data_IF_689683360243
#
_entry.id   IF_689683360243
#
_cell.length_a   1.000
_cell.length_b   1.000
_cell.length_c   1.000
_cell.angle_alpha   90.00
_cell.angle_beta   90.00
_cell.angle_gamma   90.00
#
_symmetry.space_group_name_H-M   'P 1'
#
loop_
_entity.id
_entity.type
_entity.pdbx_description
1 polymer ?
#
# COMPACT_ATOMS: atom_id res chain seq x y z
N UNK A 1 32.03 -11.06 -22.10
CA UNK A 1 32.53 -9.44 -21.54
C UNK A 1 32.11 -9.80 -19.90
N UNK A 2 33.17 -9.46 -19.04
CA UNK A 2 32.57 -9.38 -17.61
C UNK A 2 31.68 -8.55 -16.87
N UNK A 3 30.90 -8.80 -16.32
CA UNK A 3 29.80 -7.63 -16.32
C UNK A 3 30.13 -6.54 -15.46
N UNK A 4 30.06 -5.17 -16.12
CA UNK A 4 30.99 -3.90 -15.52
C UNK A 4 30.59 -3.64 -14.26
N UNK A 5 31.46 -3.57 -12.96
CA UNK A 5 30.76 -3.35 -11.72
C UNK A 5 30.65 -2.06 -11.83
N UNK A 6 28.82 -2.98 -11.25
CA UNK A 6 27.94 -1.01 -11.37
C UNK A 6 28.10 -0.21 -10.18
N UNK A 7 28.99 1.05 -10.17
CA UNK A 7 29.66 1.73 -9.42
C UNK A 7 28.47 2.53 -8.53
N UNK A 8 28.21 1.69 -7.20
CA UNK A 8 27.24 2.57 -6.53
C UNK A 8 27.52 4.00 -5.79
N UNK A 9 26.64 4.61 -5.44
CA UNK A 9 26.59 6.40 -5.03
C UNK A 9 26.75 5.85 -3.71
N UNK A 10 27.94 5.88 -2.60
CA UNK A 10 28.02 5.62 -1.57
C UNK A 10 27.06 6.78 -0.51
N UNK A 11 26.84 7.00 0.26
CA UNK A 11 25.76 7.85 1.62
C UNK A 11 24.54 8.43 0.86
N UNK A 12 24.10 8.18 -0.74
CA UNK A 12 23.27 8.55 -0.74
C UNK A 12 22.42 7.70 -1.02
N UNK A 13 20.63 8.25 -0.32
CA UNK A 13 19.52 7.37 -0.37
C UNK A 13 18.42 7.74 -1.48
N UNK A 14 17.58 7.47 -1.96
CA UNK A 14 16.61 7.46 -2.88
C UNK A 14 15.40 6.96 -2.46
N UNK A 15 14.58 7.62 -2.06
CA UNK A 15 12.99 7.22 -1.80
C UNK A 15 12.05 7.24 -2.90
N UNK A 16 11.03 6.30 -3.42
CA UNK A 16 9.74 6.33 -4.22
C UNK A 16 8.43 6.47 -3.65
N UNK A 17 7.93 6.90 -3.62
CA UNK A 17 6.64 6.72 -3.18
C UNK A 17 5.77 5.61 -3.82
N UNK A 18 5.25 4.80 -3.17
CA UNK A 18 3.96 3.87 -3.69
C UNK A 18 2.50 3.95 -2.85
N UNK A 19 1.80 3.32 -3.99
CA UNK A 19 0.35 3.56 -2.99
C UNK A 19 0.27 1.82 -3.60
N UNK A 20 -0.18 1.12 -2.42
CA UNK A 20 -0.86 -0.42 -2.25
C UNK A 20 -1.85 -0.41 -2.19
N UNK A 21 -2.63 -1.54 -2.59
CA UNK A 21 -3.84 -2.08 -1.31
C UNK A 21 -5.30 -2.48 -2.91
N UNK A 22 -6.31 -2.49 -2.00
CA UNK A 22 -7.40 -3.45 -2.95
C UNK A 22 -8.69 -2.61 -3.31
N UNK A 23 -9.14 -2.38 -4.27
CA UNK A 23 -10.74 -1.87 -4.10
C UNK A 23 -11.90 -3.61 -4.23
N UNK A 24 -12.89 -3.08 -3.79
CA UNK A 24 -13.66 -4.17 -3.87
C UNK A 24 -14.83 -3.54 -3.97
N UNK A 25 -16.29 -4.03 -4.67
CA UNK A 25 -17.85 -3.78 -5.02
C UNK A 25 -18.19 -5.65 -4.93
N UNK A 26 -19.38 -5.24 -4.54
CA UNK A 26 -19.98 -6.60 -4.36
C UNK A 26 -21.03 -7.00 -5.83
N UNK A 27 -20.63 -7.77 -5.84
CA UNK A 27 -21.38 -8.41 -7.25
C UNK A 27 -22.95 -8.54 -6.78
N UNK A 28 -23.32 -7.64 -7.59
CA UNK A 28 -24.96 -8.17 -7.84
C UNK A 28 -25.58 -9.22 -9.08
N UNK A 29 -26.78 -8.73 -9.17
CA UNK A 29 -27.42 -9.99 -10.42
C UNK A 29 -26.34 -9.71 -11.54
N UNK A 30 -25.55 -9.17 -12.23
CA UNK A 30 -24.78 -8.93 -13.33
C UNK A 30 -23.43 -9.19 -13.04
N UNK A 31 -22.95 -10.91 -13.01
CA UNK A 31 -21.56 -11.35 -13.17
C UNK A 31 -21.25 -11.61 -14.13
N UNK A 32 -19.48 -11.62 -13.73
CA UNK A 32 -18.81 -12.38 -15.26
C UNK A 32 -19.48 -13.49 -15.55
N UNK A 33 -19.53 -13.91 -16.66
CA UNK A 33 -20.00 -15.55 -17.19
C UNK A 33 -19.19 -16.73 -16.91
N UNK A 34 -17.67 -16.51 -16.47
CA UNK A 34 -17.01 -17.08 -15.96
C UNK A 34 -16.72 -17.32 -14.22
N UNK A 35 -17.60 -16.10 -13.37
CA UNK A 35 -17.55 -16.27 -12.03
C UNK A 35 -18.02 -17.19 -11.25
N UNK A 36 -17.18 -18.23 -10.46
CA UNK A 36 -18.00 -19.48 -9.78
C UNK A 36 -18.86 -18.59 -9.04
N UNK A 37 -20.08 -19.24 -8.96
CA UNK A 37 -21.54 -19.24 -8.28
C UNK A 37 -21.37 -18.61 -6.78
N UNK A 38 -20.45 -19.41 -6.09
CA UNK A 38 -19.85 -18.87 -4.92
C UNK A 38 -19.43 -17.56 -4.60
N UNK A 39 -18.57 -16.71 -5.69
CA UNK A 39 -17.91 -15.88 -5.54
C UNK A 39 -19.08 -14.70 -5.72
N UNK A 40 -18.61 -13.50 -4.30
CA UNK A 40 -19.75 -12.14 -3.86
C UNK A 40 -19.41 -11.28 -4.13
N UNK A 41 -18.05 -11.30 -4.20
CA UNK A 41 -17.03 -9.68 -4.12
C UNK A 41 -16.68 -9.74 -5.61
N UNK A 42 -15.72 -8.54 -6.71
CA UNK A 42 -15.26 -8.34 -7.61
C UNK A 42 -13.82 -7.48 -6.59
N UNK A 43 -12.68 -7.84 -6.68
CA UNK A 43 -11.85 -7.36 -5.97
C UNK A 43 -10.63 -6.78 -7.04
N UNK A 44 -9.47 -5.57 -6.80
CA UNK A 44 -8.51 -5.30 -8.01
C UNK A 44 -7.42 -5.04 -6.74
N UNK A 45 -6.38 -6.10 -6.70
CA UNK A 45 -5.12 -5.04 -5.70
C UNK A 45 -4.41 -4.95 -6.91
N UNK A 46 -3.52 -3.84 -6.50
CA UNK A 46 -2.92 -3.08 -7.39
C UNK A 46 -1.52 -2.54 -6.44
N UNK A 47 -0.66 -2.08 -7.21
CA UNK A 47 0.72 -1.16 -6.69
C UNK A 47 0.41 -0.07 -7.94
N UNK A 48 0.35 1.07 -7.55
CA UNK A 48 0.55 2.61 -8.07
C UNK A 48 1.50 3.35 -7.82
N UNK A 49 1.97 4.27 -9.05
CA UNK A 49 2.10 5.79 -8.42
C UNK A 49 1.35 7.10 -7.53
N UNK A 50 1.75 7.69 -6.58
CA UNK A 50 1.14 8.81 -6.90
C UNK A 50 0.16 9.60 -7.68
N UNK A 51 -0.55 9.98 -7.71
CA UNK A 51 -1.05 10.38 -8.96
C UNK A 51 -1.43 10.09 -10.35
N UNK A 52 -1.29 8.48 -10.36
CA UNK A 52 -1.57 7.47 -11.86
C UNK A 52 -0.09 7.61 -12.36
N UNK A 53 1.11 8.08 -11.53
CA UNK A 53 2.35 8.15 -12.03
C UNK A 53 2.75 6.66 -12.28
N UNK A 54 3.65 6.75 -13.96
CA UNK A 54 4.07 5.73 -14.00
C UNK A 54 5.44 4.88 -13.49
N UNK A 55 5.23 4.09 -12.69
CA UNK A 55 6.44 3.28 -11.65
C UNK A 55 7.22 2.11 -12.48
N UNK A 56 6.91 1.83 -14.02
CA UNK A 56 7.86 1.08 -14.79
C UNK A 56 9.05 1.42 -14.80
N UNK A 57 9.62 2.59 -14.76
CA UNK A 57 11.77 3.19 -14.99
C UNK A 57 11.56 2.05 -13.56
N UNK A 58 11.72 2.10 -12.39
CA UNK A 58 12.21 1.24 -11.77
C UNK A 58 11.33 -0.19 -11.03
N UNK A 59 10.46 -0.45 -11.40
CA UNK A 59 9.47 -1.81 -11.45
C UNK A 59 9.45 -2.47 -12.65
N UNK A 60 10.01 -3.42 -12.61
CA UNK A 60 10.03 -4.64 -13.64
C UNK A 60 8.32 -5.15 -13.60
N UNK A 61 8.33 -5.92 -12.57
CA UNK A 61 7.52 -6.73 -12.28
C UNK A 61 6.78 -6.54 -11.01
N UNK A 62 5.63 -6.89 -10.82
CA UNK A 62 4.92 -7.24 -9.35
C UNK A 62 4.07 -8.54 -9.83
N UNK A 63 4.45 -9.28 -8.44
CA UNK A 63 3.99 -11.06 -8.05
C UNK A 63 3.08 -10.87 -7.24
N UNK A 64 1.98 -11.03 -7.40
CA UNK A 64 1.09 -11.31 -6.37
C UNK A 64 0.44 -12.95 -6.23
N UNK A 65 0.67 -13.18 -5.12
CA UNK A 65 0.42 -14.29 -4.43
C UNK A 65 -1.06 -14.61 -3.25
N UNK A 66 -1.78 -14.83 -4.12
CA UNK A 66 -3.09 -15.71 -3.76
C UNK A 66 -2.89 -16.55 -3.07
N UNK A 67 -4.41 -16.85 -2.60
CA UNK A 67 -4.83 -18.04 -1.63
C UNK A 67 -4.39 -19.31 -2.00
N UNK A 68 -4.54 -20.42 -1.70
CA UNK A 68 -3.64 -21.49 -2.77
C UNK A 68 -5.23 -22.03 -3.14
N UNK A 69 -6.68 -21.67 -3.05
CA UNK A 69 -8.12 -22.08 -3.64
C UNK A 69 -8.10 -21.37 -4.28
N UNK A 70 -6.96 -20.53 -5.35
CA UNK A 70 -7.21 -19.88 -6.41
C UNK A 70 -6.62 -20.38 -7.54
N UNK A 71 -6.81 -21.21 -8.95
CA UNK A 71 -5.99 -21.29 -9.88
C UNK A 71 -4.76 -20.16 -10.48
N UNK A 72 -3.64 -20.76 -10.07
CA UNK A 72 -2.64 -20.40 -10.33
C UNK A 72 -2.68 -19.03 -9.24
N UNK A 73 -2.27 -19.43 -8.06
CA UNK A 73 -2.31 -18.48 -7.02
C UNK A 73 -1.01 -17.33 -7.15
N UNK A 74 -0.19 -17.88 -7.41
CA UNK A 74 0.92 -16.86 -8.11
C UNK A 74 0.70 -15.76 -9.27
N UNK A 75 0.79 -14.84 -9.73
CA UNK A 75 0.01 -14.18 -10.87
C UNK A 75 1.43 -13.22 -10.98
N UNK A 76 2.30 -13.50 -12.20
CA UNK A 76 2.87 -11.82 -12.17
C UNK A 76 2.79 -10.81 -13.10
N UNK A 77 2.23 -9.92 -13.01
CA UNK A 77 2.24 -8.54 -13.78
C UNK A 77 3.23 -7.85 -14.13
N UNK A 78 3.59 -8.06 -15.59
CA UNK A 78 5.21 -7.54 -15.86
C UNK A 78 5.17 -6.15 -16.90
N UNK A 79 3.86 -5.73 -16.71
CA UNK A 79 3.93 -3.71 -17.38
C UNK A 79 2.95 -3.54 -16.77
N UNK A 80 2.70 -2.12 -16.17
CA UNK A 80 1.67 -1.07 -16.17
C UNK A 80 0.65 -1.71 -16.76
N UNK A 81 -0.84 -1.26 -16.08
CA UNK A 81 -1.06 -1.06 -14.66
C UNK A 81 -0.60 -2.09 -13.90
N UNK A 82 0.18 -2.20 -13.18
CA UNK A 82 0.06 -3.56 -12.37
C UNK A 82 -0.73 -3.55 -11.23
N UNK A 83 -1.73 -3.81 -11.53
CA UNK A 83 -3.18 -4.71 -11.22
C UNK A 83 -3.23 -5.49 -11.39
N UNK A 84 -4.09 -6.48 -10.57
CA UNK A 84 -4.92 -7.99 -10.77
C UNK A 84 -6.38 -7.73 -10.21
N UNK A 85 -7.39 -7.80 -11.33
CA UNK A 85 -8.42 -8.12 -10.81
C UNK A 85 -9.21 -9.85 -10.76
N UNK A 86 -9.79 -10.09 -9.46
CA UNK A 86 -10.57 -11.52 -9.42
C UNK A 86 -11.75 -11.10 -8.78
N UNK A 87 -12.25 -12.59 -8.35
CA UNK A 87 -13.78 -13.02 -7.73
C UNK A 87 -13.09 -13.43 -6.46
N UNK A 88 -14.05 -13.39 -5.42
CA UNK A 88 -13.90 -13.93 -4.39
C UNK A 88 -14.68 -13.93 -3.35
N UNK A 89 -14.96 -14.74 -2.04
CA UNK A 89 -16.02 -15.00 -1.06
C UNK A 89 -15.33 -13.55 0.14
N UNK A 90 -14.07 -14.18 0.30
CA UNK A 90 -13.21 -14.18 1.58
C UNK A 90 -12.15 -13.22 1.70
N UNK A 91 -11.69 -12.83 2.65
CA UNK A 91 -10.38 -11.84 3.20
C UNK A 91 -9.43 -12.96 3.14
N UNK A 92 -8.13 -12.51 2.71
CA UNK A 92 -7.09 -12.95 3.36
C UNK A 92 -5.75 -12.27 2.64
N UNK A 93 -4.65 -12.73 3.19
CA UNK A 93 -3.45 -12.05 3.46
C UNK A 93 -2.89 -12.31 1.39
N UNK A 94 -3.06 -11.38 0.89
CA UNK A 94 -2.22 -11.24 -0.26
C UNK A 94 -0.56 -10.66 -0.01
N UNK A 95 0.00 -11.52 -0.76
CA UNK A 95 1.87 -11.53 -0.78
C UNK A 95 2.37 -10.99 -1.57
N UNK A 96 2.66 -9.99 -1.73
CA UNK A 96 3.13 -8.68 -2.60
C UNK A 96 4.66 -8.83 -3.25
N UNK A 97 5.47 -9.22 -3.94
CA UNK A 97 6.53 -8.84 -4.52
C UNK A 97 6.98 -7.82 -5.55
N UNK A 98 7.36 -7.09 -5.21
CA UNK A 98 8.11 -6.26 -6.33
C UNK A 98 9.55 -6.76 -6.83
N UNK A 99 9.40 -6.97 -8.09
CA UNK A 99 10.67 -7.03 -8.98
C UNK A 99 11.12 -5.86 -9.43
N UNK A 100 12.50 -5.20 -8.97
CA UNK A 100 12.83 -3.73 -9.71
C UNK A 100 13.72 -4.13 -10.82
N UNK A 101 14.01 -3.20 -11.47
CA UNK A 101 15.26 -3.57 -13.16
C UNK A 101 16.00 -3.89 -12.74
N UNK A 102 16.78 -4.49 -13.63
CA UNK A 102 18.04 -4.82 -13.88
C UNK A 102 19.05 -3.58 -13.22
N UNK A 103 18.83 -2.75 -13.60
CA UNK A 103 20.00 -1.92 -13.20
C UNK A 103 19.70 -1.33 -11.87
N UNK A 104 18.36 -1.00 -11.05
CA UNK A 104 18.67 -1.35 -9.97
C UNK A 104 19.38 -1.99 -8.89
N UNK A 105 19.66 -3.21 -9.69
CA UNK A 105 20.73 -4.17 -8.94
C UNK A 105 19.99 -4.53 -7.57
N UNK A 106 18.86 -4.79 -7.20
CA UNK A 106 18.76 -4.91 -5.77
C UNK A 106 17.46 -5.78 -5.72
N UNK A 107 17.65 -6.34 -4.27
CA UNK A 107 16.64 -7.62 -4.27
C UNK A 107 15.40 -7.20 -4.50
N UNK A 108 14.21 -8.40 -4.83
CA UNK A 108 12.85 -7.77 -4.71
C UNK A 108 12.39 -7.84 -3.62
N UNK A 109 11.33 -6.38 -3.52
CA UNK A 109 10.91 -5.99 -1.91
C UNK A 109 9.52 -6.96 -1.66
N UNK A 110 9.30 -7.37 -0.75
CA UNK A 110 8.28 -8.20 -0.47
C UNK A 110 7.40 -7.77 0.91
N UNK A 111 5.90 -7.71 0.60
CA UNK A 111 4.79 -7.49 1.69
C UNK A 111 4.04 -7.98 2.22
N UNK A 112 3.03 -7.68 3.13
CA UNK A 112 1.54 -8.88 2.92
C UNK A 112 0.50 -7.17 2.65
N UNK A 113 -0.60 -7.24 2.42
CA UNK A 113 -1.84 -6.82 1.80
C UNK A 113 -2.55 -7.40 2.54
N UNK A 114 -3.99 -7.11 3.17
CA UNK A 114 -4.87 -7.57 3.72
C UNK A 114 -5.86 -7.57 2.76
N UNK A 115 -6.53 -8.48 2.37
CA UNK A 115 -7.72 -8.20 1.06
C UNK A 115 -8.70 -7.32 1.59
N UNK A 116 -9.43 -6.50 1.33
CA UNK A 116 -10.34 -5.76 2.45
C UNK A 116 -11.52 -5.91 1.00
N UNK A 117 -13.11 -6.66 1.36
CA UNK A 117 -14.14 -6.64 1.01
C UNK A 117 -15.30 -5.85 1.26
N UNK A 118 -14.91 -6.10 2.67
CA UNK A 118 -16.33 -5.46 3.87
C UNK A 118 -15.69 -4.07 4.17
N UNK A 119 -17.19 -3.05 4.22
CA UNK A 119 -16.86 -1.89 4.93
C UNK A 119 -16.35 -1.67 6.67
N UNK A 120 -15.48 -0.86 6.27
CA UNK A 120 -15.38 -0.52 8.20
C UNK A 120 -16.62 -0.71 9.10
N UNK A 121 -16.68 -1.14 9.92
CA UNK A 121 -18.07 -0.75 10.76
C UNK A 121 -17.76 0.37 11.72
N UNK A 122 -18.11 1.68 11.24
CA UNK A 122 -18.14 2.81 12.53
C UNK A 122 -19.10 2.33 13.43
N UNK A 123 -17.63 3.49 14.63
CA UNK A 123 -18.26 3.11 15.78
C UNK A 123 -19.78 3.55 16.06
N UNK A 124 -20.50 4.03 15.34
CA UNK A 124 -22.24 4.48 15.45
C UNK A 124 -22.56 3.84 14.77
N UNK A 125 -22.46 2.25 14.05
CA UNK A 125 -23.11 0.84 13.61
C UNK A 125 -23.98 1.64 11.81
N UNK A 126 -23.03 2.62 11.73
CA UNK A 126 -22.89 3.41 10.14
C UNK A 126 -22.12 2.41 9.33
N UNK A 127 -22.47 1.73 8.08
CA UNK A 127 -21.55 1.35 6.91
C UNK A 127 -21.93 2.68 6.20
N UNK A 128 -20.19 2.48 5.96
CA UNK A 128 -20.46 3.31 4.75
C UNK A 128 -21.19 3.47 3.63
N UNK A 129 -21.94 4.17 3.03
CA UNK A 129 -23.04 4.05 2.12
C UNK A 129 -22.29 3.56 0.27
N UNK A 130 -20.86 3.53 1.10
CA UNK A 130 -20.20 2.93 -0.32
C UNK A 130 -20.11 1.82 -0.79
N UNK A 131 -20.86 1.85 -2.34
CA UNK A 131 -20.81 0.05 -3.09
C UNK A 131 -19.64 0.10 -3.34
N UNK A 132 -18.22 0.66 -3.00
CA UNK A 132 -16.46 0.21 -3.13
C UNK A 132 -16.31 0.73 -2.06
N UNK A 133 -15.73 -0.90 -1.43
CA UNK A 133 -14.80 -0.83 -0.42
C UNK A 133 -13.33 -0.60 -1.06
N UNK A 134 -12.44 0.39 0.05
CA UNK A 134 -11.13 0.51 -0.41
C UNK A 134 -10.26 0.38 0.95
N UNK A 135 -9.24 -0.11 0.52
CA UNK A 135 -8.36 -0.33 1.53
C UNK A 135 -6.64 0.29 1.20
N UNK A 136 -6.25 0.92 1.08
CA UNK A 136 -4.95 1.24 0.49
C UNK A 136 -4.12 2.30 1.43
N UNK A 137 -3.03 2.15 0.79
CA UNK A 137 -1.74 2.18 1.77
C UNK A 137 -0.72 2.71 0.85
N UNK A 138 -0.11 3.84 1.81
CA UNK A 138 1.25 4.58 1.43
C UNK A 138 2.53 4.21 2.02
N UNK A 139 2.73 3.70 1.09
CA UNK A 139 4.72 3.46 1.57
C UNK A 139 5.44 3.92 0.59
N UNK A 140 7.38 3.75 1.22
CA UNK A 140 8.33 4.22 0.48
C UNK A 140 9.05 3.78 0.17
N UNK A 141 9.49 3.18 -1.01
CA UNK A 141 10.79 2.24 -1.34
C UNK A 141 11.90 3.22 -1.21
N UNK A 142 12.78 2.78 -0.52
CA UNK A 142 13.99 3.32 -0.14
C UNK A 142 14.99 2.70 -0.62
N UNK A 143 16.03 3.06 -1.75
CA UNK A 143 17.10 2.71 -2.52
C UNK A 143 18.36 3.75 -1.82
N UNK A 144 19.19 2.69 -0.84
CA UNK A 144 20.13 2.86 -0.49
C UNK A 144 21.15 2.29 -1.27
N UNK A 145 22.23 3.47 -1.59
CA UNK A 145 23.59 3.40 -2.15
C UNK A 145 23.12 2.78 -3.36
N UNK A 146 22.65 3.49 -4.49
CA UNK A 146 22.21 3.10 -5.82
C UNK A 146 23.13 3.30 -6.44
N UNK A 147 22.98 2.19 -7.70
CA UNK A 147 23.92 2.57 -8.76
C UNK A 147 23.88 3.57 -9.58
N UNK A 148 25.15 4.31 -10.28
CA UNK A 148 25.01 5.61 -11.10
C UNK A 148 24.13 5.82 -11.87
N UNK A 149 24.08 4.68 -12.95
CA UNK A 149 22.78 4.14 -14.19
C UNK A 149 21.36 4.42 -13.36
N UNK A 150 21.37 3.90 -12.57
CA UNK A 150 19.72 3.42 -11.77
C UNK A 150 19.39 5.40 -11.33
N UNK A 151 20.69 5.51 -10.43
CA UNK A 151 20.27 7.25 -10.51
C UNK A 151 19.71 7.73 -11.00
N UNK A 152 20.73 8.14 -12.36
CA UNK A 152 20.63 8.81 -13.47
C UNK A 152 18.86 8.53 -14.18
N UNK A 153 18.25 7.57 -14.16
CA UNK A 153 17.24 7.01 -14.45
C UNK A 153 16.36 7.41 -13.62
N UNK A 154 16.43 7.75 -12.62
CA UNK A 154 15.65 7.91 -11.10
C UNK A 154 15.47 9.38 -11.19
N UNK A 155 16.55 10.41 -11.78
CA UNK A 155 16.36 11.75 -11.60
C UNK A 155 16.06 12.38 -13.14
N UNK A 156 15.69 11.79 -14.26
CA UNK A 156 15.42 11.85 -15.16
C UNK A 156 13.36 12.03 -14.94
N UNK A 157 13.08 11.47 -14.45
CA UNK A 157 11.78 11.74 -13.91
C UNK A 157 11.53 12.12 -12.51
N UNK A 158 11.58 12.85 -12.52
CA UNK A 158 11.21 13.90 -11.10
C UNK A 158 9.77 13.96 -10.48
N UNK A 159 8.88 13.06 -11.19
CA UNK A 159 7.11 13.07 -10.65
C UNK A 159 6.84 12.48 -9.47
N UNK A 160 7.87 12.33 -8.97
CA UNK A 160 7.95 11.39 -7.44
C UNK A 160 7.65 12.02 -5.94
N UNK A 161 7.33 13.32 -6.12
CA UNK A 161 6.95 14.21 -4.72
C UNK A 161 5.27 13.76 -4.50
N UNK A 162 5.01 13.46 -3.24
CA UNK A 162 3.49 13.91 -2.44
C UNK A 162 2.95 15.30 -3.12
N UNK A 163 1.58 15.24 -3.28
CA UNK A 163 1.04 16.04 -3.89
C UNK A 163 1.15 17.40 -2.15
N UNK A 164 1.03 18.53 -2.51
CA UNK A 164 0.94 19.62 -1.33
C UNK A 164 -0.78 19.13 -1.25
N UNK A 165 -1.57 19.54 -1.34
CA UNK A 165 -2.85 19.24 -1.44
C UNK A 165 -3.66 17.68 -1.43
N UNK A 166 -4.04 17.31 -1.06
CA UNK A 166 -5.25 15.85 -1.00
C UNK A 166 -6.45 16.05 -2.46
N UNK A 167 -6.33 14.98 -3.26
CA UNK A 167 -7.06 15.62 -4.63
C UNK A 167 -8.00 13.70 -4.15
N UNK A 168 -9.41 14.31 -4.88
CA UNK A 168 -10.52 13.42 -4.93
C UNK A 168 -9.73 11.96 -5.14
N UNK A 169 -8.50 11.93 -6.16
CA UNK A 169 -8.01 10.95 -6.83
C UNK A 169 -6.73 10.53 -6.07
N UNK A 170 -6.09 10.95 -5.52
CA UNK A 170 -5.07 11.03 -4.27
C UNK A 170 -5.35 11.27 -3.14
N UNK A 171 -5.67 11.08 -2.36
CA UNK A 171 -5.84 11.29 -1.04
C UNK A 171 -4.54 11.37 -0.08
N UNK A 172 -3.54 10.75 -0.50
CA UNK A 172 -1.72 11.03 0.00
C UNK A 172 -1.37 11.86 -0.40
N UNK A 173 -1.29 12.97 0.18
CA UNK A 173 -0.33 14.51 0.24
C UNK A 173 0.15 14.09 1.67
N UNK A 174 0.78 15.64 1.80
CA UNK A 174 1.50 16.55 2.53
C UNK A 174 0.57 16.98 3.54
N UNK A 175 -0.16 17.49 3.45
CA UNK A 175 -1.59 17.83 3.95
C UNK A 175 -2.55 16.84 4.62
N UNK A 176 -2.49 15.41 3.43
CA UNK A 176 -3.31 14.49 4.78
C UNK A 176 -1.97 13.62 5.86
N UNK A 177 -0.69 13.85 5.45
CA UNK A 177 0.26 13.56 6.70
C UNK A 177 0.50 14.81 7.52
N UNK A 178 -0.22 16.21 7.68
CA UNK A 178 0.49 16.88 8.55
C UNK A 178 -1.37 16.61 9.33
N UNK A 179 -2.25 16.28 8.47
CA UNK A 179 -3.91 15.95 9.47
C UNK A 179 -4.04 14.75 10.34
N UNK A 180 -3.34 13.52 9.67
CA UNK A 180 -2.54 12.84 10.85
C UNK A 180 -1.71 12.65 11.64
N UNK A 181 -0.59 13.42 11.61
CA UNK A 181 0.33 13.70 12.99
C UNK A 181 -0.60 14.63 13.74
N UNK A 182 -1.46 15.51 13.65
CA UNK A 182 -1.94 16.49 14.44
C UNK A 182 -3.44 15.23 15.34
N UNK A 183 -3.77 14.52 14.63
CA UNK A 183 -4.59 13.43 15.04
C UNK A 183 -3.65 12.26 15.63
N UNK A 184 -2.89 11.96 15.55
CA UNK A 184 -2.28 10.88 16.88
C UNK A 184 -2.08 12.03 17.53
N UNK A 185 -1.17 12.73 17.66
CA UNK A 185 -0.93 13.86 18.87
C UNK A 185 -1.70 13.70 19.97
N UNK A 186 -3.32 14.61 19.43
CA UNK A 186 -4.40 14.53 19.83
C UNK A 186 -4.75 13.11 20.78
N UNK A 187 -4.24 11.97 20.62
CA UNK A 187 -4.88 10.81 20.78
C UNK A 187 -4.00 10.11 21.49
N UNK A 188 -2.52 10.83 21.72
CA UNK A 188 -1.47 10.67 22.89
C UNK A 188 -1.60 11.16 23.67
N UNK A 189 -1.88 12.92 23.47
CA UNK A 189 -2.38 13.53 24.85
C UNK A 189 -3.74 12.92 25.47
N UNK A 190 -4.62 12.27 25.07
CA UNK A 190 -5.80 11.18 25.63
C UNK A 190 -5.17 10.57 26.50
N UNK A 191 -4.38 9.94 25.63
CA UNK A 191 -3.81 8.13 26.27
C UNK A 191 -2.49 9.08 27.87
N UNK A 192 -2.29 10.14 27.47
CA UNK A 192 -1.51 10.68 28.58
C UNK A 192 -2.44 10.91 30.08
N UNK A 193 -3.03 11.73 29.52
CA UNK A 193 -4.37 12.10 30.74
C UNK A 193 -5.36 11.08 31.38
N UNK A 194 -5.53 10.30 30.64
CA UNK A 194 -5.70 9.06 31.08
C UNK A 194 -4.44 7.92 32.07
N UNK A 195 -3.60 8.13 31.55
CA UNK A 195 -2.50 7.54 32.67
C UNK A 195 -2.07 7.96 33.58
N UNK A 196 -2.47 9.24 33.89
CA UNK A 196 -2.25 10.35 34.94
C UNK A 196 -3.36 10.33 35.81
N UNK A 197 -4.91 10.26 35.52
CA UNK A 197 -5.85 10.15 36.05
C UNK A 197 -5.40 8.56 37.08
N UNK A 198 -4.87 7.24 35.85
CA UNK A 198 -5.03 6.08 36.90
C UNK A 198 -3.48 6.07 37.76
N UNK A 199 -2.69 6.43 37.14
CA UNK A 199 -1.52 6.66 38.45
C UNK A 199 -2.08 7.49 39.99
N UNK A 200 -2.53 8.95 39.48
CA UNK A 200 -3.09 9.06 41.08
C UNK A 200 -3.93 8.24 41.72
N UNK A 201 -5.19 7.67 41.07
CA UNK A 201 -5.75 6.61 41.39
C UNK A 201 -5.31 5.66 42.58
N UNK A 202 -4.16 4.78 41.41
CA UNK A 202 -3.00 3.94 42.18
C UNK A 202 -2.53 4.78 43.36
N UNK A 203 -1.75 5.78 43.23
CA UNK A 203 -1.49 6.97 44.57
C UNK A 203 -2.28 7.06 45.70
N UNK A 204 -3.94 6.92 45.64
CA UNK A 204 -4.57 7.20 46.46
C UNK A 204 -4.64 6.09 47.01
N UNK A 205 -4.68 4.26 46.40
CA UNK A 205 -5.37 3.31 46.56
C UNK A 205 -4.15 2.71 47.93
N UNK A 206 -2.97 2.96 46.97
CA UNK A 206 -1.65 2.33 48.33
C UNK A 206 -1.28 3.48 49.52
N UNK A 207 -2.23 4.58 49.86
CA UNK A 207 -2.10 5.40 51.08
C UNK A 207 -3.63 5.30 51.76
N UNK A 208 -3.85 4.16 51.50
CA UNK A 208 -4.95 3.25 52.25
C UNK A 208 -4.60 2.04 53.06
#
# INVERSE_FOLDING_TARGET
>A
MAPTQAKRIKTLSLARPIIYGNTAKKMGDVRPAIAPSEHTHMWTIFVRGPQGEDISYFIKKVVFKLHETYPNPVRAVEAPPFELTETGWGEFEINVKIHFVEEANEKMLNFYHHLRLHPYVEEDGRRSDGDEVSSVFYDEIVFNEPNEAFFAKMIEQPGNLLPSNKTPDCVFSLQLEQEEIDRIQQGIGKVEEEIEQLKQKLEMDLKK
#
